data_IF_060971535288
#
_entry.id   IF_060971535288
#
_cell.length_a   1.000
_cell.length_b   1.000
_cell.length_c   1.000
_cell.angle_alpha   90.00
_cell.angle_beta   90.00
_cell.angle_gamma   90.00
#
_symmetry.space_group_name_H-M   'P 1'
#
loop_
_entity.id
_entity.type
_entity.pdbx_description
1 polymer ?
#
# COMPACT_ATOMS: atom_id res chain seq x y z
N UNK A 1 28.37 8.05 -2.52
CA UNK A 1 26.76 8.64 -1.97
C UNK A 1 26.87 9.02 -0.39
N UNK A 2 26.22 10.11 -0.72
CA UNK A 2 25.81 11.05 0.53
C UNK A 2 24.76 10.59 1.25
N UNK A 3 25.08 10.45 2.29
CA UNK A 3 24.25 10.30 3.59
C UNK A 3 22.55 10.73 3.65
N UNK A 4 22.42 12.00 2.37
CA UNK A 4 21.38 12.46 2.23
C UNK A 4 20.26 11.98 0.92
N UNK A 5 21.57 11.55 0.27
CA UNK A 5 21.02 10.76 -1.30
C UNK A 5 20.36 9.62 -1.15
N UNK A 6 21.59 8.82 -0.29
CA UNK A 6 20.94 7.45 0.09
C UNK A 6 19.08 7.40 0.82
N UNK A 7 18.83 8.46 1.74
CA UNK A 7 17.80 8.50 2.41
C UNK A 7 16.48 9.13 2.11
N UNK A 8 16.73 9.76 0.89
CA UNK A 8 15.93 10.34 -0.36
C UNK A 8 15.49 9.15 -1.21
N UNK A 9 16.90 7.96 -1.83
CA UNK A 9 16.27 7.16 -2.86
C UNK A 9 15.51 5.65 -1.85
N UNK A 10 15.74 5.77 -0.54
CA UNK A 10 14.99 5.13 -0.09
C UNK A 10 13.85 5.20 0.57
N UNK A 11 13.27 6.70 0.06
CA UNK A 11 12.57 7.19 0.68
C UNK A 11 11.47 7.07 -0.59
N UNK A 12 12.20 7.51 -2.07
CA UNK A 12 11.82 7.35 -2.98
C UNK A 12 10.93 5.37 -3.59
N UNK A 13 12.01 4.88 -2.90
CA UNK A 13 11.86 3.09 -3.07
C UNK A 13 10.56 3.28 -1.85
N UNK A 14 10.25 3.21 -0.70
CA UNK A 14 9.46 2.83 0.03
C UNK A 14 8.16 3.28 -0.53
N UNK A 15 7.90 4.96 -1.16
CA UNK A 15 6.94 5.43 -1.67
C UNK A 15 6.14 4.32 -2.39
N UNK A 16 7.61 4.01 -3.64
CA UNK A 16 6.80 3.62 -4.48
C UNK A 16 6.07 2.12 -4.46
N UNK A 17 7.09 1.76 -3.36
CA UNK A 17 6.61 -0.16 -3.02
C UNK A 17 5.18 0.16 -1.84
N UNK A 18 5.07 0.97 -0.99
CA UNK A 18 3.81 1.34 -0.63
C UNK A 18 2.55 1.32 -1.20
N UNK A 19 2.86 2.19 -2.31
CA UNK A 19 1.81 2.56 -4.04
C UNK A 19 1.37 1.36 -4.64
N UNK A 20 2.21 0.65 -4.98
CA UNK A 20 1.89 -0.48 -5.91
C UNK A 20 1.66 -1.59 -4.76
N UNK A 21 1.60 -1.75 -3.30
CA UNK A 21 1.05 -2.79 -2.33
C UNK A 21 -0.28 -1.77 -2.05
N UNK A 22 -0.45 -0.65 -2.11
CA UNK A 22 -2.06 -0.26 -1.19
C UNK A 22 -2.97 -0.56 -3.02
N UNK A 23 -2.45 0.13 -3.91
CA UNK A 23 -3.46 -0.35 -5.09
C UNK A 23 -3.63 -1.84 -5.51
N UNK A 24 -2.68 -2.54 -4.88
CA UNK A 24 -2.80 -4.28 -4.97
C UNK A 24 -3.90 -4.66 -4.49
N UNK A 25 -3.39 -4.01 -3.27
CA UNK A 25 -4.25 -4.68 -1.82
C UNK A 25 -5.56 -4.19 -1.78
N UNK A 26 -5.92 -2.58 -2.28
CA UNK A 26 -7.37 -2.30 -2.77
C UNK A 26 -8.04 -3.47 -3.88
N UNK A 27 -7.40 -3.70 -4.57
CA UNK A 27 -8.01 -4.79 -5.88
C UNK A 27 -8.25 -5.44 -5.45
N UNK A 28 -7.54 -6.49 -4.79
CA UNK A 28 -7.94 -7.91 -4.11
C UNK A 28 -8.79 -7.88 -3.27
N UNK A 29 -8.78 -6.62 -2.49
CA UNK A 29 -9.89 -6.46 -1.25
C UNK A 29 -10.92 -6.09 -1.84
N UNK A 30 -11.79 -5.75 -2.76
CA UNK A 30 -12.51 -5.40 -3.47
C UNK A 30 -13.41 -7.24 -4.01
N UNK A 31 -12.70 -8.22 -3.36
CA UNK A 31 -13.43 -9.37 -3.38
C UNK A 31 -13.86 -9.68 -2.45
N UNK A 32 -13.57 -9.39 -0.95
CA UNK A 32 -14.01 -9.88 0.44
C UNK A 32 -15.30 -8.77 0.53
N UNK A 33 -16.34 -9.78 1.44
CA UNK A 33 -17.84 -9.45 1.49
C UNK A 33 -17.93 -9.31 3.03
N UNK A 34 -18.07 -8.59 3.63
CA UNK A 34 -18.81 -8.46 5.20
C UNK A 34 -19.87 -9.06 5.22
N UNK A 35 -19.99 -9.64 6.11
CA UNK A 35 -21.22 -10.87 6.48
C UNK A 35 -21.12 -11.09 8.20
N UNK A 36 -22.31 -10.75 8.66
CA UNK A 36 -22.43 -10.38 10.07
C UNK A 36 -21.75 -9.71 10.94
N UNK A 37 -21.28 -8.54 10.56
CA UNK A 37 -19.77 -7.48 10.82
C UNK A 37 -18.25 -8.44 10.36
N UNK A 38 -18.56 -9.27 10.12
CA UNK A 38 -16.87 -9.92 10.10
C UNK A 38 -16.83 -9.86 8.22
N UNK A 39 -15.41 -9.60 7.80
CA UNK A 39 -15.27 -10.07 6.27
C UNK A 39 -14.99 -11.49 6.35
N UNK A 40 -15.36 -11.99 5.08
CA UNK A 40 -14.83 -13.34 4.22
C UNK A 40 -14.65 -12.97 2.91
N UNK A 41 -13.21 -13.88 2.52
CA UNK A 41 -13.52 -14.21 0.79
C UNK A 41 -14.62 -14.75 -0.08
N UNK A 42 -15.09 -13.96 -0.45
CA UNK A 42 -16.63 -14.37 -1.46
C UNK A 42 -15.90 -15.51 -2.10
N UNK A 43 -14.76 -16.18 -3.05
CA UNK A 43 -14.43 -17.44 -3.24
C UNK A 43 -13.28 -18.19 -3.15
N UNK A 44 -13.48 -19.60 -3.23
CA UNK A 44 -12.72 -20.86 -3.46
C UNK A 44 -11.71 -20.50 -4.86
N UNK A 45 -10.37 -20.70 -4.33
CA UNK A 45 -9.60 -20.55 -3.17
C UNK A 45 -9.61 -19.34 -2.54
N UNK A 46 -9.25 -19.10 -1.48
CA UNK A 46 -9.06 -18.13 -0.95
C UNK A 46 -8.03 -17.38 -1.12
N UNK A 47 -7.74 -15.77 -1.69
CA UNK A 47 -7.01 -15.25 -1.83
C UNK A 47 -6.16 -14.51 -0.43
N UNK A 48 -4.74 -14.05 -0.67
CA UNK A 48 -4.39 -13.29 0.55
C UNK A 48 -3.69 -11.37 0.48
N UNK A 49 -3.92 -11.08 1.51
CA UNK A 49 -3.74 -9.47 1.37
C UNK A 49 -1.72 -9.40 2.06
N UNK A 50 -1.28 -10.73 2.51
CA UNK A 50 0.13 -10.57 2.73
C UNK A 50 0.58 -11.71 2.06
N UNK A 51 1.82 -12.06 2.11
CA UNK A 51 2.63 -10.70 2.08
C UNK A 51 2.89 -9.88 0.94
N UNK A 52 1.60 -9.99 -0.27
CA UNK A 52 1.85 -9.13 -1.61
C UNK A 52 0.44 -9.89 -1.61
N UNK A 53 -0.70 -9.23 -1.45
CA UNK A 53 -1.90 -9.14 -2.39
C UNK A 53 -1.85 -9.60 -3.37
N UNK A 54 -2.81 -10.74 -3.31
CA UNK A 54 -2.37 -12.04 -4.44
C UNK A 54 -3.63 -12.31 -4.13
N UNK A 55 -5.19 -12.02 -5.59
CA UNK A 55 -5.89 -13.18 -6.25
C UNK A 55 -5.76 -14.29 -6.93
N UNK A 56 -6.18 -15.39 -5.97
CA UNK A 56 -6.30 -16.58 -6.67
C UNK A 56 -7.34 -15.93 -7.96
N UNK A 57 -7.07 -16.93 -8.56
CA UNK A 57 -7.85 -16.90 -10.10
C UNK A 57 -9.36 -18.03 -9.92
N UNK A 58 -10.09 -17.23 -10.50
CA UNK A 58 -11.45 -17.48 -9.68
C UNK A 58 -12.39 -19.20 -10.74
N UNK A 59 -11.60 -19.84 -10.60
CA UNK A 59 -12.09 -21.70 -10.56
C UNK A 59 -13.22 -22.26 -9.77
N UNK A 60 -13.25 -21.55 -8.28
CA UNK A 60 -13.94 -22.45 -7.52
C UNK A 60 -15.35 -21.76 -7.32
N UNK A 61 -16.53 -22.52 -6.87
CA UNK A 61 -17.70 -22.13 -6.24
C UNK A 61 -17.23 -20.88 -5.04
N UNK A 62 -18.25 -20.41 -5.34
CA UNK A 62 -18.86 -19.00 -4.68
C UNK A 62 -18.83 -19.50 -2.92
N UNK A 63 -18.22 -19.21 -2.03
CA UNK A 63 -17.96 -20.35 -0.83
C UNK A 63 -17.37 -18.85 -0.01
N UNK A 64 -17.80 -18.66 1.14
CA UNK A 64 -17.47 -17.92 2.04
C UNK A 64 -16.10 -18.71 3.03
N UNK A 65 -15.18 -17.65 2.51
CA UNK A 65 -14.23 -18.32 3.21
C UNK A 65 -13.95 -17.31 4.22
N UNK A 66 -13.61 -17.63 5.52
CA UNK A 66 -13.03 -16.58 6.82
C UNK A 66 -11.55 -15.74 6.46
N UNK A 67 -11.51 -14.42 6.64
CA UNK A 67 -10.18 -14.34 6.27
C UNK A 67 -8.73 -15.13 7.28
N UNK A 68 -8.33 -15.04 7.05
CA UNK A 68 -7.27 -15.52 8.32
C UNK A 68 -6.98 -14.15 9.06
N UNK A 69 -6.34 -14.30 10.76
CA UNK A 69 -6.12 -13.14 11.30
C UNK A 69 -5.34 -12.06 10.92
N UNK A 70 -4.03 -12.19 9.80
CA UNK A 70 -3.63 -11.31 9.40
C UNK A 70 -4.26 -10.64 8.47
N UNK A 71 -4.90 -11.31 7.39
CA UNK A 71 -5.81 -10.48 6.41
C UNK A 71 -6.73 -9.36 7.07
N UNK A 72 -7.67 -10.22 7.75
CA UNK A 72 -8.80 -9.45 8.69
C UNK A 72 -7.90 -8.06 9.16
N UNK A 73 -6.85 -8.25 10.02
CA UNK A 73 -6.56 -7.04 10.33
C UNK A 73 -6.10 -6.17 9.25
N UNK A 74 -5.43 -6.25 8.12
CA UNK A 74 -4.71 -5.68 7.01
C UNK A 74 -6.15 -5.09 6.40
N UNK A 75 -7.44 -5.70 6.21
CA UNK A 75 -8.48 -5.59 5.67
C UNK A 75 -8.96 -4.38 6.89
N UNK A 76 -9.34 -4.57 8.03
CA UNK A 76 -10.18 -3.61 8.45
C UNK A 76 -9.43 -2.79 8.83
N UNK A 77 -8.26 -2.72 9.52
CA UNK A 77 -7.52 -1.36 10.13
C UNK A 77 -6.81 -0.93 8.76
N UNK A 78 -6.20 -1.45 7.91
CA UNK A 78 -5.32 -0.61 6.76
C UNK A 78 -5.77 -0.45 5.59
N UNK A 79 -6.87 -1.01 5.40
CA UNK A 79 -7.65 -0.73 3.82
C UNK A 79 -9.03 0.19 4.35
N UNK A 80 -9.61 -0.58 5.02
CA UNK A 80 -11.33 -0.30 5.12
C UNK A 80 -11.21 1.29 5.61
N UNK A 81 -9.94 1.42 6.77
CA UNK A 81 -10.11 2.96 7.69
C UNK A 81 -9.36 3.85 6.72
N UNK A 82 -8.98 3.48 5.23
CA UNK A 82 -8.18 4.27 4.37
C UNK A 82 -6.40 4.63 5.18
N UNK A 83 -6.00 4.07 6.01
CA UNK A 83 -4.93 4.53 7.02
C UNK A 83 -3.96 4.18 6.04
N UNK A 84 -3.58 3.42 5.17
CA UNK A 84 -2.73 2.51 4.29
C UNK A 84 -2.37 3.72 3.01
N UNK A 85 -3.77 4.50 2.70
CA UNK A 85 -3.58 5.31 1.96
C UNK A 85 -3.26 6.96 2.39
N UNK A 86 -3.53 6.90 3.63
CA UNK A 86 -3.03 8.22 4.20
C UNK A 86 -1.24 8.23 4.63
N UNK A 87 -1.13 6.71 5.35
CA UNK A 87 0.87 6.96 4.75
C UNK A 87 1.44 6.94 3.78
N UNK A 88 1.08 6.67 2.90
CA UNK A 88 1.49 6.51 1.07
C UNK A 88 1.26 7.93 1.04
N UNK A 89 -0.11 8.64 0.79
CA UNK A 89 0.31 10.40 0.77
C UNK A 89 1.13 11.20 1.84
N UNK A 90 1.61 10.76 3.18
CA UNK A 90 2.52 11.18 3.65
C UNK A 90 4.05 11.32 3.21
N UNK A 91 4.43 9.59 3.04
CA UNK A 91 5.27 9.34 2.56
C UNK A 91 5.74 10.25 0.93
N UNK A 92 4.96 10.70 -0.03
CA UNK A 92 4.73 10.86 -1.24
C UNK A 92 4.70 13.01 -0.55
N UNK A 93 4.24 13.14 0.09
CA UNK A 93 4.69 14.33 0.82
C UNK A 93 5.62 15.02 1.17
N UNK A 94 6.71 14.65 2.00
CA UNK A 94 7.76 13.98 2.49
C UNK A 94 8.82 13.97 1.41
N UNK A 95 8.52 12.88 0.51
CA UNK A 95 9.54 13.04 -1.07
C UNK A 95 9.53 14.51 -1.79
N UNK A 96 8.22 14.75 -2.22
CA UNK A 96 8.34 16.20 -2.97
C UNK A 96 9.06 17.29 -2.32
N UNK A 97 8.45 17.41 -0.68
CA UNK A 97 9.64 18.67 0.24
C UNK A 97 11.15 18.58 0.24
N UNK A 98 11.48 17.23 0.04
CA UNK A 98 13.16 17.29 0.30
C UNK A 98 13.75 17.12 -1.17
N UNK A 99 13.06 16.58 -2.68
CA UNK A 99 13.30 17.05 -3.70
C UNK A 99 13.29 18.68 -4.14
N UNK A 100 11.90 19.43 -3.72
CA UNK A 100 12.03 21.03 -3.65
C UNK A 100 12.87 21.61 -2.98
N UNK A 101 13.18 21.21 -1.69
CA UNK A 101 14.34 21.88 -1.12
C UNK A 101 15.83 21.46 -1.96
N UNK A 102 16.26 20.60 -2.06
CA UNK A 102 17.07 20.38 -2.87
C UNK A 102 17.57 20.95 -4.49
N UNK A 103 16.18 21.48 -4.85
CA UNK A 103 16.06 21.48 -6.57
C UNK A 103 16.38 23.47 -6.31
N UNK A 104 15.65 23.77 -5.15
CA UNK A 104 16.00 25.12 -4.77
C UNK A 104 17.54 25.42 -4.66
N UNK A 105 17.85 24.47 -3.46
CA UNK A 105 19.52 24.86 -2.96
C UNK A 105 20.08 24.70 -4.52
N UNK A 106 19.98 24.05 -5.78
CA UNK A 106 20.67 24.03 -6.75
C UNK A 106 20.88 24.56 -7.66
N UNK A 107 19.75 25.37 -8.15
CA UNK A 107 19.45 26.69 -8.75
C UNK A 107 20.01 28.02 -7.88
N UNK A 108 19.91 28.25 -6.16
CA UNK A 108 21.01 28.97 -5.75
C UNK A 108 22.32 29.23 -5.86
N UNK A 109 22.93 27.97 -5.92
CA UNK A 109 24.29 28.56 -6.17
C UNK A 109 24.63 27.99 -7.70
N UNK A 110 24.13 28.19 -8.79
CA UNK A 110 24.40 28.19 -10.61
C UNK A 110 23.60 29.99 -10.93
N UNK A 111 23.26 30.42 -10.12
CA UNK A 111 23.02 32.33 -9.78
C UNK A 111 23.98 32.74 -9.36
N UNK A 112 24.93 32.37 -8.74
CA UNK A 112 25.90 33.04 -8.20
C UNK A 112 27.54 32.88 -8.49
#
# INVERSE_FOLDING_TARGET
MKKRDAFIILLLAASVYLTAYTVSARMVASRIIEMNGKPYWRNAPAGSLWPWPNKKDVIGPLVLIKLNETDSFIYNYLIKTYLLSIICALLWFLAIILIYKIAKSAKSTLSR
#
